data_IF_544807491787
#
_entry.id   IF_544807491787
#
_cell.length_a   1.000
_cell.length_b   1.000
_cell.length_c   1.000
_cell.angle_alpha   90.00
_cell.angle_beta   90.00
_cell.angle_gamma   90.00
#
_symmetry.space_group_name_H-M   'P 1'
#
loop_
_entity.id
_entity.type
_entity.pdbx_description
1 polymer ?
#
# COMPACT_ATOMS: atom_id res chain seq x y z
N UNK A 1 -23.70 -38.93 -23.51
CA UNK A 1 -22.46 -38.45 -22.72
C UNK A 1 -23.12 -37.66 -21.84
N UNK A 2 -22.70 -38.45 -20.67
CA UNK A 2 -22.98 -37.51 -19.11
C UNK A 2 -21.98 -36.16 -19.35
N UNK A 3 -22.54 -35.13 -19.12
CA UNK A 3 -21.99 -33.72 -19.03
C UNK A 3 -21.17 -33.87 -17.88
N UNK A 4 -19.97 -33.82 -17.83
CA UNK A 4 -19.11 -33.78 -16.47
C UNK A 4 -19.42 -32.90 -15.87
N UNK A 5 -19.33 -33.97 -14.48
CA UNK A 5 -19.74 -32.90 -13.37
C UNK A 5 -18.23 -32.32 -13.05
N UNK A 6 -18.28 -30.56 -13.34
CA UNK A 6 -17.40 -29.91 -13.01
C UNK A 6 -17.97 -28.82 -11.58
N UNK A 7 -17.93 -29.71 -10.47
CA UNK A 7 -18.39 -29.22 -9.54
C UNK A 7 -17.64 -29.93 -8.25
N UNK A 8 -16.22 -29.52 -8.49
CA UNK A 8 -15.38 -29.95 -7.76
C UNK A 8 -14.13 -28.11 -7.18
N UNK A 9 -15.41 -27.15 -7.05
CA UNK A 9 -14.99 -26.37 -5.79
C UNK A 9 -15.07 -26.75 -4.79
N UNK A 10 -13.91 -27.44 -4.10
CA UNK A 10 -14.33 -28.23 -2.99
C UNK A 10 -15.34 -28.19 -1.54
N UNK A 11 -15.71 -28.36 -1.27
CA UNK A 11 -16.63 -28.40 0.21
C UNK A 11 -15.84 -27.77 1.13
N UNK A 12 -14.96 -28.65 1.21
CA UNK A 12 -13.75 -28.36 2.08
C UNK A 12 -12.80 -27.07 2.33
N UNK A 13 -12.73 -27.10 0.70
CA UNK A 13 -12.11 -25.28 0.36
C UNK A 13 -12.75 -24.18 0.73
N UNK A 14 -13.97 -24.42 0.50
CA UNK A 14 -15.12 -23.49 1.05
C UNK A 14 -15.49 -23.43 2.77
N UNK A 15 -15.54 -24.30 3.44
CA UNK A 15 -15.37 -24.26 4.63
C UNK A 15 -14.41 -23.73 5.26
N UNK A 16 -12.62 -24.38 4.55
CA UNK A 16 -11.61 -23.61 4.79
C UNK A 16 -11.78 -22.19 4.88
N UNK A 17 -12.44 -21.34 3.53
CA UNK A 17 -12.15 -20.15 3.78
C UNK A 17 -13.43 -19.63 4.41
N UNK A 18 -14.56 -19.93 5.33
CA UNK A 18 -15.68 -19.76 5.92
C UNK A 18 -14.86 -19.50 7.46
N UNK A 19 -14.19 -20.77 7.36
CA UNK A 19 -14.04 -20.99 9.12
C UNK A 19 -12.16 -19.78 9.39
N UNK A 20 -11.79 -19.52 8.27
CA UNK A 20 -10.56 -18.54 8.08
C UNK A 20 -11.27 -17.34 8.30
N UNK A 21 -11.93 -16.99 7.56
CA UNK A 21 -12.99 -15.76 7.64
C UNK A 21 -13.71 -15.33 8.80
N UNK A 22 -13.91 -16.14 9.37
CA UNK A 22 -14.45 -16.30 11.33
C UNK A 22 -13.33 -15.51 12.05
N UNK A 23 -11.85 -15.93 11.45
CA UNK A 23 -11.06 -16.08 12.62
C UNK A 23 -9.73 -14.59 12.14
N UNK A 24 -10.24 -14.18 11.17
CA UNK A 24 -9.47 -12.78 10.95
C UNK A 24 -10.55 -11.75 11.47
N UNK A 25 -9.61 -10.79 11.99
CA UNK A 25 -10.17 -9.40 12.09
C UNK A 25 -9.85 -8.76 10.77
N UNK A 26 -11.12 -7.74 10.04
CA UNK A 26 -11.40 -6.72 9.02
C UNK A 26 -11.11 -5.32 9.66
N UNK A 27 -10.19 -4.55 9.24
CA UNK A 27 -9.80 -2.78 9.23
C UNK A 27 -10.25 -2.69 8.08
N UNK A 28 -10.21 -1.43 8.01
CA UNK A 28 -10.21 -0.40 6.49
C UNK A 28 -8.81 -0.88 5.90
N UNK A 29 -8.15 -0.85 6.17
CA UNK A 29 -6.65 -1.47 5.33
C UNK A 29 -7.30 -2.82 4.59
N UNK A 30 -7.86 -3.48 5.26
CA UNK A 30 -8.45 -4.84 4.39
C UNK A 30 -9.48 -4.26 3.47
N UNK A 31 -10.36 -3.33 3.72
CA UNK A 31 -11.39 -2.66 3.03
C UNK A 31 -10.94 -2.10 1.94
N UNK A 32 -9.45 -1.53 1.67
CA UNK A 32 -9.10 -0.59 0.70
C UNK A 32 -8.33 -1.79 -0.36
N UNK A 33 -7.82 -2.62 0.50
CA UNK A 33 -7.33 -3.64 -0.46
C UNK A 33 -8.62 -4.46 -1.11
N UNK A 34 -9.69 -5.09 -0.93
CA UNK A 34 -10.71 -5.61 -1.50
C UNK A 34 -11.13 -4.57 -2.57
N UNK A 35 -11.15 -3.13 -2.14
CA UNK A 35 -12.11 -1.84 -3.15
C UNK A 35 -11.03 -2.38 -4.48
N UNK A 36 -9.65 -2.06 -4.43
CA UNK A 36 -8.27 -2.01 -5.15
C UNK A 36 -8.67 -3.24 -6.26
N UNK A 37 -8.48 -4.41 -5.24
CA UNK A 37 -8.68 -5.61 -6.10
C UNK A 37 -9.89 -5.99 -6.73
N UNK A 38 -11.04 -5.49 -6.46
CA UNK A 38 -12.45 -5.17 -7.08
C UNK A 38 -12.61 -4.74 -8.10
N UNK A 39 -11.98 -3.37 -8.14
CA UNK A 39 -11.93 -2.33 -9.46
C UNK A 39 -10.62 -2.54 -10.80
N UNK A 40 -9.43 -3.34 -10.12
CA UNK A 40 -8.80 -3.82 -11.04
C UNK A 40 -9.10 -4.31 -12.87
N UNK A 41 -10.31 -5.27 -11.74
CA UNK A 41 -10.57 -6.27 -13.02
C UNK A 41 -11.68 -5.52 -14.02
N UNK A 42 -12.58 -3.82 -13.77
CA UNK A 42 -13.57 -3.33 -14.52
C UNK A 42 -12.69 -2.11 -15.52
N UNK A 43 -11.75 -1.26 -14.76
CA UNK A 43 -11.35 0.26 -15.17
C UNK A 43 -10.37 0.06 -15.76
N UNK A 44 -9.04 0.29 -15.17
CA UNK A 44 -7.96 0.22 -14.72
C UNK A 44 -7.08 -0.52 -13.84
N UNK A 45 -6.31 -0.70 -13.90
CA UNK A 45 -5.53 -1.84 -13.20
C UNK A 45 -5.25 -1.53 -12.27
N UNK A 46 -5.61 -0.95 -10.83
CA UNK A 46 -5.10 -0.40 -9.46
C UNK A 46 -5.36 -1.91 -8.78
N UNK A 47 -4.55 -2.08 -8.80
CA UNK A 47 -4.52 -3.29 -7.60
C UNK A 47 -4.30 -2.91 -6.05
N UNK A 48 -5.13 -3.81 -5.13
CA UNK A 48 -5.52 -3.60 -3.63
C UNK A 48 -4.02 -2.87 -3.41
N UNK A 49 -2.81 -3.65 -3.54
CA UNK A 49 -1.36 -3.07 -3.08
C UNK A 49 -1.31 -1.62 -3.36
N UNK A 50 -1.53 -1.50 -4.92
CA UNK A 50 -1.33 0.20 -5.44
C UNK A 50 -2.03 1.29 -4.36
N UNK A 51 -2.90 0.82 -4.05
CA UNK A 51 -4.46 1.75 -3.33
C UNK A 51 -3.66 1.82 -1.94
N UNK A 52 -3.07 0.85 -1.29
CA UNK A 52 -2.52 0.76 -0.06
C UNK A 52 -1.07 1.90 -0.39
N UNK A 53 -0.16 1.66 -1.17
CA UNK A 53 0.51 2.30 -1.61
C UNK A 53 0.65 3.54 -1.48
N UNK A 54 -0.32 3.97 -2.46
CA UNK A 54 -1.03 5.66 -2.04
C UNK A 54 -1.19 6.39 -1.38
N UNK A 55 -2.08 5.39 -0.11
CA UNK A 55 -2.14 6.07 1.16
C UNK A 55 -0.73 5.64 2.35
N UNK A 56 0.01 5.16 2.05
CA UNK A 56 1.13 5.50 2.23
C UNK A 56 1.89 6.55 1.99
N UNK A 57 2.29 6.95 0.38
CA UNK A 57 3.02 8.01 -0.05
C UNK A 57 1.99 9.20 0.41
N UNK A 58 1.01 9.12 0.29
CA UNK A 58 0.53 10.68 0.76
C UNK A 58 0.18 10.96 2.23
N UNK A 59 -0.22 9.45 3.27
CA UNK A 59 -0.42 9.97 4.91
C UNK A 59 0.28 9.71 4.86
N UNK A 60 1.46 9.05 5.23
CA UNK A 60 2.53 8.80 5.97
C UNK A 60 4.08 9.37 5.09
N UNK A 61 4.26 9.07 3.80
CA UNK A 61 5.80 9.03 3.85
C UNK A 61 5.68 10.73 3.51
N UNK A 62 5.04 11.52 2.58
CA UNK A 62 5.13 12.77 2.28
C UNK A 62 4.61 13.49 3.37
N UNK A 63 4.45 13.84 4.32
CA UNK A 63 3.67 14.43 5.76
C UNK A 63 5.27 14.26 6.53
N UNK A 64 5.78 13.05 6.52
CA UNK A 64 7.20 13.07 7.30
C UNK A 64 8.45 13.63 6.17
N UNK A 65 8.54 13.75 5.27
CA UNK A 65 9.49 14.23 4.65
C UNK A 65 10.19 15.34 5.02
N UNK A 66 8.96 17.04 5.63
CA UNK A 66 9.64 17.68 6.29
C UNK A 66 10.13 17.88 7.72
N UNK A 67 9.59 16.81 7.95
CA UNK A 67 10.78 16.35 9.41
C UNK A 67 12.24 15.40 9.36
N UNK A 68 11.57 14.94 8.55
CA UNK A 68 13.29 13.60 8.23
C UNK A 68 13.86 14.16 7.06
N UNK A 69 13.54 15.31 6.64
CA UNK A 69 14.73 15.32 5.26
C UNK A 69 15.90 16.25 5.70
N UNK A 70 15.39 17.22 6.76
CA UNK A 70 16.84 17.71 6.85
C UNK A 70 17.85 17.05 7.57
N UNK A 71 17.27 16.33 8.87
CA UNK A 71 18.48 15.09 9.70
C UNK A 71 18.94 14.35 8.60
N UNK A 72 18.08 14.09 7.30
CA UNK A 72 19.08 13.16 6.70
C UNK A 72 19.93 13.52 5.46
N UNK A 73 19.47 14.84 5.31
CA UNK A 73 20.75 15.43 4.51
C UNK A 73 21.81 15.64 5.40
N UNK A 74 21.58 15.82 6.97
CA UNK A 74 22.94 16.40 7.34
C UNK A 74 23.48 15.11 7.78
N UNK A 75 22.85 14.11 8.07
CA UNK A 75 23.83 12.76 8.19
C UNK A 75 24.49 12.16 6.91
N UNK A 76 23.61 12.14 5.74
CA UNK A 76 24.14 12.06 4.16
C UNK A 76 25.03 12.83 4.07
N UNK A 77 25.53 13.96 4.20
CA UNK A 77 26.71 15.03 3.71
C UNK A 77 27.87 14.60 4.74
N UNK A 78 27.20 14.43 5.70
CA UNK A 78 28.54 14.21 6.61
C UNK A 78 29.51 12.31 6.40
N UNK A 79 28.64 11.98 6.17
CA UNK A 79 28.96 10.34 5.45
C UNK A 79 30.01 10.62 4.39
N UNK A 80 29.15 11.44 3.02
CA UNK A 80 29.99 11.51 2.22
C UNK A 80 31.30 12.28 1.92
N UNK A 81 31.07 13.62 2.99
CA UNK A 81 32.45 14.53 2.84
C UNK A 81 33.99 13.42 3.70
N UNK A 82 33.35 12.32 4.65
CA UNK A 82 34.56 10.93 5.51
C UNK A 82 35.07 10.49 4.00
N UNK A 83 33.53 9.66 3.35
CA UNK A 83 34.43 8.81 2.38
C UNK A 83 35.08 9.36 1.33
N UNK A 84 35.16 10.77 0.78
CA UNK A 84 35.58 11.34 -0.23
C UNK A 84 35.31 11.44 -1.50
N UNK A 85 33.97 10.61 -1.46
CA UNK A 85 33.36 10.63 -2.52
C UNK A 85 32.41 11.42 -3.72
N UNK A 86 31.89 12.55 -2.98
CA UNK A 86 31.21 13.85 -3.83
C UNK A 86 32.12 14.32 -5.08
N UNK A 87 33.75 14.47 -4.69
CA UNK A 87 34.59 14.98 -5.80
C UNK A 87 35.11 13.53 -6.83
N UNK A 88 35.10 12.39 -6.24
CA UNK A 88 35.43 11.70 -7.16
C UNK A 88 34.57 10.80 -8.03
N UNK A 89 33.38 10.61 -7.61
CA UNK A 89 32.20 9.85 -8.01
C UNK A 89 30.90 10.28 -7.75
N UNK A 90 30.11 11.72 -8.54
CA UNK A 90 29.01 12.14 -8.19
C UNK A 90 27.90 11.28 -8.58
N UNK A 91 28.23 10.60 -9.23
CA UNK A 91 27.03 9.18 -9.41
C UNK A 91 26.83 8.61 -8.79
N UNK A 92 27.67 8.08 -8.04
CA UNK A 92 27.75 6.84 -6.98
C UNK A 92 27.12 7.69 -5.58
N UNK A 93 27.59 8.94 -5.24
CA UNK A 93 27.41 9.62 -3.94
C UNK A 93 26.11 9.58 -4.32
N UNK A 94 25.07 10.07 -5.42
CA UNK A 94 23.80 10.61 -5.43
C UNK A 94 22.93 8.74 -5.71
N UNK A 95 23.52 7.82 -6.29
CA UNK A 95 23.03 5.96 -6.05
C UNK A 95 22.89 6.33 -4.43
N UNK A 96 23.84 6.11 -4.23
CA UNK A 96 23.68 6.32 -2.00
C UNK A 96 23.10 6.79 -1.33
N UNK A 97 22.76 8.16 -2.25
CA UNK A 97 21.63 9.12 -1.06
C UNK A 97 20.28 8.77 -1.40
N UNK A 98 19.85 8.77 -2.67
CA UNK A 98 18.73 7.71 -3.16
C UNK A 98 18.00 6.48 -3.08
N UNK A 99 19.09 5.59 -2.65
CA UNK A 99 18.50 4.26 -1.99
C UNK A 99 17.84 3.42 -1.43
N UNK A 100 18.16 4.62 -0.02
CA UNK A 100 17.21 4.09 1.48
C UNK A 100 15.82 4.87 1.04
N UNK A 101 16.06 6.17 -0.22
CA UNK A 101 14.68 7.01 0.29
C UNK A 101 14.07 6.03 -0.65
N UNK A 102 14.14 5.06 -1.70
CA UNK A 102 13.45 4.83 -2.54
C UNK A 102 13.01 3.21 -1.85
N UNK A 103 13.93 2.84 -1.27
CA UNK A 103 13.67 1.69 -0.40
C UNK A 103 12.59 1.74 0.71
N UNK A 104 12.24 3.04 1.52
CA UNK A 104 11.71 3.47 2.25
C UNK A 104 10.00 4.25 2.09
N UNK A 105 10.49 4.36 0.58
CA UNK A 105 8.78 4.64 -0.41
C UNK A 105 8.24 3.85 -0.84
N UNK A 106 9.01 2.55 -1.39
CA UNK A 106 8.30 1.65 -1.84
C UNK A 106 8.27 0.28 -1.28
N UNK A 107 9.71 -0.23 -1.58
CA UNK A 107 9.43 -1.47 -1.03
C UNK A 107 8.94 -1.83 0.73
N UNK A 108 9.33 -0.57 1.50
CA UNK A 108 8.81 -1.16 2.89
C UNK A 108 7.45 -1.40 2.52
N UNK A 109 6.05 -0.69 2.22
CA UNK A 109 5.10 -0.96 1.85
C UNK A 109 4.30 -2.10 1.25
N UNK A 110 5.27 -2.63 0.30
CA UNK A 110 4.53 -3.17 -1.01
C UNK A 110 5.49 -4.84 -0.39
N UNK A 111 6.72 -4.65 0.28
CA UNK A 111 6.83 -5.93 1.71
C UNK A 111 5.77 -6.15 2.53
N UNK A 112 5.39 -5.21 3.12
CA UNK A 112 4.25 -5.30 4.15
C UNK A 112 3.25 -5.97 3.65
N UNK A 113 2.66 -5.11 2.34
CA UNK A 113 1.39 -5.83 1.29
C UNK A 113 1.36 -7.45 1.03
N UNK A 114 2.62 -7.64 0.46
CA UNK A 114 2.92 -8.77 0.87
C UNK A 114 3.03 -10.22 1.57
N UNK A 115 3.48 -9.65 2.73
CA UNK A 115 3.53 -10.45 4.27
C UNK A 115 1.81 -10.46 4.89
N UNK A 116 1.54 -9.65 4.54
CA UNK A 116 0.13 -9.56 5.16
C UNK A 116 -1.11 -9.86 4.25
N UNK A 117 -1.22 -9.99 2.84
CA UNK A 117 -1.99 -10.33 1.92
C UNK A 117 -1.49 -11.14 1.23
N UNK A 118 -1.70 -12.45 2.23
CA UNK A 118 -1.03 -13.62 1.87
C UNK A 118 -2.37 -14.73 1.34
N UNK A 119 -2.24 -15.89 0.30
CA UNK A 119 -3.45 -16.08 -0.53
C UNK A 119 -4.88 -16.72 0.15
N UNK A 120 -4.78 -16.95 1.48
CA UNK A 120 -5.62 -17.63 2.91
C UNK A 120 -6.71 -16.40 3.08
N UNK A 121 -5.78 -15.42 3.61
CA UNK A 121 -6.03 -13.70 4.09
C UNK A 121 -7.00 -13.13 2.86
N UNK A 122 -6.47 -13.01 1.78
CA UNK A 122 -7.14 -12.97 0.67
C UNK A 122 -9.05 -13.46 -0.12
N UNK A 123 -8.57 -14.15 -0.02
CA UNK A 123 -9.72 -15.50 -0.16
C UNK A 123 -10.81 -14.76 1.05
N UNK A 124 -10.22 -14.69 1.83
CA UNK A 124 -11.26 -14.82 3.40
C UNK A 124 -11.54 -13.03 3.34
N UNK A 125 -10.38 -12.34 2.83
CA UNK A 125 -11.19 -10.71 2.97
C UNK A 125 -12.26 -10.76 1.59
N UNK A 126 -11.95 -11.28 0.58
CA UNK A 126 -12.74 -11.35 -0.96
C UNK A 126 -14.56 -11.95 0.09
N UNK A 127 -14.49 -13.18 0.29
CA UNK A 127 -15.65 -13.59 1.08
C UNK A 127 -16.17 -12.77 1.92
N UNK A 128 -15.48 -12.21 2.38
CA UNK A 128 -16.31 -11.13 3.90
C UNK A 128 -17.08 -9.98 3.55
N UNK A 129 -16.21 -9.00 2.69
CA UNK A 129 -16.85 -7.80 1.68
C UNK A 129 -17.59 -8.34 0.74
N UNK A 130 -17.71 -9.18 0.31
CA UNK A 130 -18.63 -9.67 -0.75
C UNK A 130 -19.85 -9.49 -0.08
N UNK A 131 -20.31 -10.16 0.62
CA UNK A 131 -21.27 -10.42 1.09
C UNK A 131 -21.75 -8.88 2.37
N UNK A 132 -20.70 -8.64 2.49
CA UNK A 132 -20.88 -7.01 3.65
C UNK A 132 -21.61 -6.12 2.85
N UNK A 133 -22.02 -5.25 3.85
CA UNK A 133 -23.03 -3.88 2.87
C UNK A 133 -22.28 -2.77 2.56
N UNK A 134 -20.95 -3.04 3.56
CA UNK A 134 -20.01 -1.88 3.10
C UNK A 134 -19.20 -2.47 1.43
N UNK A 135 -19.64 -3.60 0.69
CA UNK A 135 -19.57 -3.95 -0.42
C UNK A 135 -18.91 -2.42 -1.73
N UNK A 136 -19.99 -1.74 -1.65
CA UNK A 136 -20.66 -0.41 -2.42
C UNK A 136 -20.62 0.52 -1.80
N UNK A 137 -20.05 0.42 -0.15
CA UNK A 137 -20.50 1.66 0.41
C UNK A 137 -19.94 3.32 -0.20
N UNK A 138 -18.48 2.78 -0.39
CA UNK A 138 -17.58 4.18 -0.83
C UNK A 138 -17.20 4.25 -2.55
N UNK A 139 -17.61 4.68 -3.14
CA UNK A 139 -16.94 4.82 -4.31
C UNK A 139 -15.45 4.86 -4.44
N UNK A 140 -14.84 3.97 -5.56
CA UNK A 140 -13.59 3.96 -5.97
C UNK A 140 -12.84 5.36 -6.22
N UNK A 141 -13.41 6.54 -6.57
CA UNK A 141 -12.88 7.97 -6.97
C UNK A 141 -12.77 8.28 -5.73
N UNK A 142 -13.42 8.22 -4.68
CA UNK A 142 -13.31 9.02 -3.47
C UNK A 142 -12.62 7.96 -2.45
N UNK A 143 -12.25 7.07 -2.50
CA UNK A 143 -11.31 6.25 -1.72
C UNK A 143 -10.06 6.50 -2.10
N UNK A 144 -9.59 6.65 -3.53
CA UNK A 144 -8.20 7.13 -4.26
C UNK A 144 -7.94 8.82 -4.09
N UNK A 145 -9.07 9.82 -3.97
CA UNK A 145 -9.12 10.88 -3.44
C UNK A 145 -8.39 11.34 -2.41
N UNK A 146 -9.21 10.55 -1.37
CA UNK A 146 -9.19 10.72 -0.08
C UNK A 146 -7.46 11.36 0.68
N UNK A 147 -6.34 10.12 0.15
CA UNK A 147 -4.98 10.59 0.93
C UNK A 147 -4.27 11.79 -0.03
N UNK A 148 -4.97 11.92 -0.79
CA UNK A 148 -4.22 13.10 -2.16
C UNK A 148 -4.77 14.44 -1.11
N UNK A 149 -6.09 14.50 -0.63
CA UNK A 149 -7.03 15.40 -0.22
C UNK A 149 -6.63 15.68 1.27
N UNK A 150 -6.54 14.48 2.24
CA UNK A 150 -5.52 14.80 3.53
C UNK A 150 -4.19 15.58 3.24
N UNK A 151 -3.45 15.17 2.10
CA UNK A 151 -1.76 15.45 1.46
C UNK A 151 -2.05 16.69 1.42
N UNK A 152 -2.85 17.34 0.72
CA UNK A 152 -3.19 19.26 0.03
C UNK A 152 -3.28 19.72 1.56
N UNK A 153 -4.52 19.44 2.64
CA UNK A 153 -4.61 20.16 3.63
C UNK A 153 -3.57 19.79 4.48
N UNK A 154 -2.56 18.62 4.95
CA UNK A 154 -1.51 18.96 5.81
C UNK A 154 -0.40 20.25 5.05
N UNK A 155 -0.53 20.45 4.30
CA UNK A 155 0.82 21.18 3.09
C UNK A 155 -0.09 22.51 3.23
N UNK A 156 -1.44 22.52 3.53
CA UNK A 156 -1.90 24.07 3.81
C UNK A 156 -1.98 24.57 4.64
N UNK A 157 -1.78 23.82 6.08
CA UNK A 157 -1.65 23.99 7.37
C UNK A 157 -0.16 24.04 7.77
N UNK A 158 0.91 23.29 6.86
CA UNK A 158 1.85 23.63 7.20
C UNK A 158 2.30 24.74 6.89
N UNK A 159 2.02 25.98 5.79
CA UNK A 159 2.05 26.79 5.01
C UNK A 159 1.54 27.48 6.04
N UNK A 160 0.73 27.79 6.17
CA UNK A 160 -0.47 28.91 7.07
C UNK A 160 0.46 28.89 8.45
N UNK A 161 0.84 28.06 8.74
CA UNK A 161 1.80 27.87 10.69
C UNK A 161 3.57 28.38 10.51
N UNK A 162 3.37 28.62 9.13
CA UNK A 162 5.37 29.08 9.30
C UNK A 162 4.81 30.35 8.84
#
# INVERSE_FOLDING_TARGET
MKKGIRKTDNYFERNRIIRQARNYRYNFIDYLYYQGERYSKKYIRISGSTLIMQYWLFGVFFPLLPFLAPRYYDIMGNIFVKINLTENHPIVGAVIFLLPIFVAMVLLPELWCLLRYRKDRVAAIKHHYRQSIWKDAIPMWLLSAIPLLLFLLWVAILVITR
#
